data_IF_392021152447
#
_entry.id   IF_392021152447
#
_cell.length_a   1.000
_cell.length_b   1.000
_cell.length_c   1.000
_cell.angle_alpha   90.00
_cell.angle_beta   90.00
_cell.angle_gamma   90.00
#
_symmetry.space_group_name_H-M   'P 1'
#
loop_
_entity.id
_entity.type
_entity.pdbx_description
1 polymer ?
#
# COMPACT_ATOMS: atom_id res chain seq x y z
N UNK A 1 13.66 -0.46 39.64
CA UNK A 1 13.58 1.63 39.09
C UNK A 1 12.75 1.53 38.56
N UNK A 2 11.54 1.73 38.70
CA UNK A 2 10.31 2.76 38.02
C UNK A 2 10.54 3.39 37.44
N UNK A 3 10.55 3.50 36.23
CA UNK A 3 10.72 4.98 35.45
C UNK A 3 9.17 5.00 35.12
N UNK A 4 9.21 6.41 36.36
CA UNK A 4 7.83 7.18 36.37
C UNK A 4 7.54 7.67 34.60
N UNK A 5 6.85 7.61 33.70
CA UNK A 5 6.82 7.57 32.34
C UNK A 5 5.45 8.71 33.40
N UNK A 6 6.19 10.06 32.75
CA UNK A 6 5.60 11.54 33.00
C UNK A 6 4.99 11.87 31.99
N UNK A 7 3.60 11.60 31.79
CA UNK A 7 2.40 11.62 31.06
C UNK A 7 3.07 13.11 30.92
N UNK A 8 3.60 13.45 29.87
CA UNK A 8 3.58 14.79 28.99
C UNK A 8 2.38 15.02 28.11
N UNK A 9 1.35 15.97 28.76
CA UNK A 9 0.42 16.65 28.05
C UNK A 9 1.30 17.16 26.60
N UNK A 10 0.14 17.14 25.59
CA UNK A 10 0.88 17.06 24.32
C UNK A 10 -0.40 17.90 23.39
N UNK A 11 -0.18 19.45 23.33
CA UNK A 11 -1.18 19.80 21.94
C UNK A 11 -0.99 19.98 20.89
N UNK A 12 -1.95 19.91 19.62
CA UNK A 12 -1.40 19.81 18.37
C UNK A 12 -2.91 20.96 18.07
N UNK A 13 -2.38 21.46 17.06
CA UNK A 13 -3.11 22.67 16.68
C UNK A 13 -3.23 21.75 14.87
N UNK A 14 -4.88 22.05 14.83
CA UNK A 14 -5.40 21.55 13.31
C UNK A 14 -6.04 21.98 12.63
N UNK A 15 -6.58 22.07 11.45
CA UNK A 15 -7.88 22.62 10.61
C UNK A 15 -9.07 21.55 11.28
N UNK A 16 -10.19 21.82 11.68
CA UNK A 16 -10.94 21.45 11.28
C UNK A 16 -11.52 21.06 10.14
N UNK A 17 -12.08 19.71 9.90
CA UNK A 17 -12.24 19.54 8.85
C UNK A 17 -13.87 18.66 8.56
N UNK A 18 -14.32 18.23 9.57
CA UNK A 18 -15.50 18.36 9.89
C UNK A 18 -16.03 18.59 11.68
N UNK A 19 -17.56 18.63 11.40
CA UNK A 19 -18.11 19.27 12.96
C UNK A 19 -17.87 17.84 13.72
N UNK A 20 -17.15 18.52 15.52
CA UNK A 20 -17.83 17.85 16.51
C UNK A 20 -16.37 17.42 17.32
N UNK A 21 -16.73 16.74 18.53
CA UNK A 21 -15.64 16.42 19.99
C UNK A 21 -15.51 15.06 19.92
N UNK A 22 -14.42 14.38 19.22
CA UNK A 22 -14.26 12.96 19.97
C UNK A 22 -13.15 12.69 21.19
N UNK A 23 -13.31 11.94 21.59
CA UNK A 23 -11.88 11.36 22.66
C UNK A 23 -11.67 10.02 22.79
N UNK A 24 -10.67 9.15 22.67
CA UNK A 24 -10.14 7.74 22.77
C UNK A 24 -8.77 7.92 22.83
N UNK A 25 -8.53 6.48 22.43
CA UNK A 25 -7.63 5.73 22.43
C UNK A 25 -6.29 6.31 21.25
N UNK A 26 -5.22 7.23 20.96
CA UNK A 26 -4.61 7.79 19.68
C UNK A 26 -3.79 6.29 19.48
N UNK A 27 -4.17 5.88 17.94
CA UNK A 27 -2.94 5.62 16.70
C UNK A 27 -2.27 5.96 16.77
N UNK A 28 -1.03 5.80 16.72
CA UNK A 28 0.08 6.83 15.78
C UNK A 28 0.51 5.87 14.67
N UNK A 29 0.36 5.87 13.72
CA UNK A 29 0.75 5.23 12.18
C UNK A 29 1.90 6.41 11.59
N UNK A 30 2.92 5.86 11.77
CA UNK A 30 4.24 6.59 11.42
C UNK A 30 4.12 5.99 10.17
N UNK A 31 4.25 6.87 9.00
CA UNK A 31 4.63 6.85 7.31
C UNK A 31 6.12 6.51 7.56
N UNK A 32 6.17 5.62 7.51
CA UNK A 32 7.76 4.87 7.39
C UNK A 32 8.01 5.44 5.50
N UNK A 33 8.57 6.57 5.19
CA UNK A 33 9.05 6.69 3.58
C UNK A 33 9.60 5.10 2.89
N UNK A 34 8.95 4.59 2.61
CA UNK A 34 9.51 3.26 2.20
C UNK A 34 10.75 3.85 1.14
N UNK A 35 11.72 3.33 1.49
CA UNK A 35 13.04 4.01 0.66
C UNK A 35 12.84 2.81 -0.56
N UNK A 36 12.73 2.78 -1.74
CA UNK A 36 12.51 2.11 -2.75
C UNK A 36 13.34 1.89 -3.81
N UNK A 37 14.28 0.87 -3.38
CA UNK A 37 15.83 1.31 -4.23
C UNK A 37 16.02 1.13 -5.35
N UNK A 38 16.43 2.00 -6.18
CA UNK A 38 16.08 2.17 -7.62
C UNK A 38 17.38 1.56 -8.29
N UNK A 39 17.29 0.62 -9.11
CA UNK A 39 18.94 0.28 -9.43
C UNK A 39 18.41 -0.46 -11.80
N UNK A 40 19.60 -0.24 -12.02
CA UNK A 40 19.50 -1.03 -13.16
C UNK A 40 19.53 -2.30 -13.71
N UNK A 41 18.87 -2.88 -14.14
CA UNK A 41 18.59 -4.36 -14.59
C UNK A 41 19.36 -5.20 -15.71
N UNK A 42 20.40 -5.94 -15.79
CA UNK A 42 21.21 -6.39 -17.04
C UNK A 42 19.86 -7.30 -18.14
N UNK A 43 20.22 -7.38 -18.95
CA UNK A 43 19.23 -7.79 -19.94
C UNK A 43 18.82 -9.03 -19.59
N UNK A 44 20.24 -10.05 -19.09
CA UNK A 44 19.58 -11.20 -18.49
C UNK A 44 18.60 -11.43 -17.55
N UNK A 45 18.32 -10.72 -16.68
CA UNK A 45 18.01 -10.69 -15.44
C UNK A 45 16.22 -9.41 -15.48
N UNK A 46 16.21 -9.77 -16.88
CA UNK A 46 15.01 -8.50 -16.97
C UNK A 46 13.59 -9.62 -16.68
N UNK A 47 13.84 -10.73 -17.31
CA UNK A 47 12.97 -11.85 -17.70
C UNK A 47 12.57 -12.11 -15.60
N UNK A 48 13.67 -12.07 -15.01
CA UNK A 48 13.31 -12.17 -13.36
C UNK A 48 12.63 -11.04 -12.81
N UNK A 49 13.00 -9.72 -13.21
CA UNK A 49 12.10 -8.52 -12.87
C UNK A 49 10.68 -8.69 -13.16
N UNK A 50 10.45 -8.81 -14.30
CA UNK A 50 9.52 -9.20 -14.94
C UNK A 50 8.71 -10.50 -13.98
N UNK A 51 9.65 -11.57 -13.72
CA UNK A 51 9.06 -12.54 -12.44
C UNK A 51 8.06 -11.91 -11.71
N UNK A 52 8.96 -11.07 -11.07
CA UNK A 52 8.64 -10.69 -9.32
C UNK A 52 7.65 -9.76 -9.85
N UNK A 53 7.23 -8.86 -10.98
CA UNK A 53 5.73 -7.92 -10.95
C UNK A 53 5.23 -9.10 -10.91
N UNK A 54 4.66 -10.10 -11.11
CA UNK A 54 3.94 -10.87 -11.79
C UNK A 54 3.42 -11.87 -10.45
N UNK A 55 4.18 -11.97 -9.95
CA UNK A 55 4.22 -12.80 -8.33
C UNK A 55 3.81 -11.84 -6.99
N UNK A 56 3.96 -10.20 -7.28
CA UNK A 56 3.85 -8.98 -6.26
C UNK A 56 2.38 -8.70 -6.56
N UNK A 57 1.85 -8.75 -8.21
CA UNK A 57 0.45 -8.58 -8.51
C UNK A 57 -0.78 -9.81 -7.83
N UNK A 58 0.24 -10.78 -8.30
CA UNK A 58 -0.58 -11.83 -7.85
C UNK A 58 -0.93 -12.28 -5.96
N UNK A 59 -0.03 -11.97 -5.53
CA UNK A 59 0.44 -11.54 -3.92
C UNK A 59 -0.81 -10.37 -3.36
N UNK A 60 -0.34 -9.28 -4.33
CA UNK A 60 -1.51 -8.20 -3.79
C UNK A 60 -2.93 -8.61 -4.11
N UNK A 61 -3.03 -8.86 -5.09
CA UNK A 61 -4.33 -10.02 -5.35
C UNK A 61 -4.93 -10.63 -4.63
N UNK A 62 -4.34 -11.31 -4.03
CA UNK A 62 -4.53 -12.32 -3.11
C UNK A 62 -5.38 -11.93 -1.74
N UNK A 63 -4.52 -10.74 -1.55
CA UNK A 63 -4.74 -10.32 -0.36
C UNK A 63 -5.86 -8.96 -0.08
N UNK A 64 -6.27 -8.55 -1.24
CA UNK A 64 -7.53 -7.59 -1.73
C UNK A 64 -8.79 -9.10 -1.30
N UNK A 65 -8.44 -10.07 -2.10
CA UNK A 65 -9.66 -10.73 -2.07
C UNK A 65 -9.79 -11.54 -0.61
N UNK A 66 -8.82 -11.55 0.15
CA UNK A 66 -8.91 -11.81 1.93
C UNK A 66 -9.55 -10.92 2.37
N UNK A 67 -9.36 -9.68 2.07
CA UNK A 67 -9.66 -8.42 2.52
C UNK A 67 -11.34 -8.26 2.51
N UNK A 68 -11.47 -8.71 1.37
CA UNK A 68 -12.84 -8.53 1.08
C UNK A 68 -14.11 -9.64 1.79
N UNK A 69 -13.38 -10.64 1.65
CA UNK A 69 -13.92 -11.64 1.83
C UNK A 69 -13.90 -11.39 3.71
N UNK A 70 -12.93 -11.09 4.43
CA UNK A 70 -12.83 -10.44 5.95
C UNK A 70 -13.57 -9.57 6.53
N UNK A 71 -14.50 -8.64 5.60
CA UNK A 71 -14.88 -7.34 5.40
C UNK A 71 -16.01 -7.53 6.70
N UNK A 72 -16.42 -6.83 7.54
CA UNK A 72 -17.42 -7.25 8.67
C UNK A 72 -18.74 -7.27 8.00
N UNK A 73 -19.80 -7.88 7.81
CA UNK A 73 -21.08 -7.61 7.27
C UNK A 73 -21.79 -6.07 8.08
N UNK A 74 -20.63 -5.61 8.79
CA UNK A 74 -20.90 -3.94 9.12
C UNK A 74 -20.60 -3.33 8.97
N UNK A 75 -19.28 -3.48 7.94
CA UNK A 75 -18.76 -2.86 7.13
C UNK A 75 -19.42 -1.84 6.38
N UNK A 76 -19.49 -0.27 5.96
CA UNK A 76 -19.53 0.62 4.71
C UNK A 76 -19.46 -0.48 3.59
N UNK A 77 -20.32 -0.38 2.39
CA UNK A 77 -20.47 -0.55 1.38
C UNK A 77 -19.35 0.32 0.58
N UNK A 78 -19.24 0.97 0.71
CA UNK A 78 -18.02 2.29 -0.31
C UNK A 78 -16.66 1.46 0.12
N UNK A 79 -16.27 0.84 1.16
CA UNK A 79 -14.92 0.07 1.74
C UNK A 79 -15.10 -1.06 0.68
N UNK A 80 -16.19 -2.10 0.64
CA UNK A 80 -15.98 -3.27 -0.05
C UNK A 80 -15.77 -2.72 -1.54
N UNK A 81 -16.59 -1.76 -2.21
CA UNK A 81 -16.22 -1.18 -3.35
C UNK A 81 -14.84 -0.49 -3.35
N UNK A 82 -14.36 0.29 -3.08
CA UNK A 82 -13.15 0.77 -3.07
C UNK A 82 -12.00 -0.97 -3.05
N UNK A 83 -12.28 -1.80 -2.53
CA UNK A 83 -11.26 -2.74 -2.44
C UNK A 83 -11.22 -3.64 -3.96
N UNK A 84 -12.45 -3.84 -4.22
CA UNK A 84 -13.17 -4.39 -5.85
C UNK A 84 -12.36 -3.36 -6.39
N UNK A 85 -12.79 -2.18 -6.33
CA UNK A 85 -11.66 -1.53 -7.68
C UNK A 85 -10.56 -1.47 -7.66
N UNK A 86 -9.58 -1.42 -6.46
CA UNK A 86 -8.17 -1.90 -6.24
C UNK A 86 -7.98 -3.29 -6.80
N UNK A 87 -8.61 -4.14 -6.83
CA UNK A 87 -8.75 -5.19 -7.48
C UNK A 87 -8.65 -5.64 -8.98
N UNK A 88 -9.44 -4.89 -9.26
CA UNK A 88 -9.89 -4.68 -10.75
C UNK A 88 -7.99 -3.78 -11.57
N UNK A 89 -7.82 -2.93 -11.08
CA UNK A 89 -6.73 -2.11 -11.31
C UNK A 89 -5.78 -3.02 -11.31
N UNK A 90 -5.17 -3.44 -10.18
CA UNK A 90 -4.08 -4.41 -10.09
C UNK A 90 -3.99 -5.58 -10.73
N UNK A 91 -5.28 -5.81 -11.47
CA UNK A 91 -5.21 -7.26 -12.28
C UNK A 91 -5.25 -6.67 -13.95
N UNK A 92 -5.12 -4.99 -14.13
CA UNK A 92 -5.44 -4.72 -15.32
C UNK A 92 -4.62 -5.19 -16.10
N UNK A 93 -4.94 -5.82 -17.10
CA UNK A 93 -2.98 -6.32 -17.98
C UNK A 93 -2.43 -5.09 -18.72
N UNK A 94 -3.22 -4.22 -19.38
CA UNK A 94 -2.52 -3.19 -19.92
C UNK A 94 -1.61 -2.41 -19.04
N UNK A 95 -1.63 -2.33 -17.43
CA UNK A 95 -0.82 -2.11 -16.43
C UNK A 95 0.27 -2.48 -16.59
N UNK A 96 -0.25 -4.37 -16.73
CA UNK A 96 1.16 -5.16 -16.19
C UNK A 96 2.18 -5.21 -17.71
N UNK A 97 1.33 -5.00 -18.69
CA UNK A 97 1.93 -4.98 -19.68
C UNK A 97 3.03 -3.53 -20.28
N UNK A 98 2.64 -2.07 -19.84
CA UNK A 98 3.00 -1.27 -19.83
C UNK A 98 4.50 -1.22 -18.80
N UNK A 99 4.43 -1.63 -17.70
CA UNK A 99 5.59 -1.93 -16.87
C UNK A 99 6.52 -2.98 -17.15
N UNK A 100 5.94 -4.17 -17.75
CA UNK A 100 6.81 -5.09 -18.42
C UNK A 100 7.82 -4.45 -19.57
N UNK A 101 7.27 -3.70 -20.27
CA UNK A 101 7.67 -2.61 -21.27
C UNK A 101 8.80 -1.53 -20.83
N UNK A 102 8.51 -1.17 -19.75
CA UNK A 102 9.36 -0.01 -19.69
C UNK A 102 10.66 -0.73 -18.87
N UNK A 103 10.71 -2.12 -18.35
CA UNK A 103 11.19 -2.83 -17.79
C UNK A 103 12.26 -3.22 -18.80
N UNK A 104 11.78 -3.59 -19.60
CA UNK A 104 12.49 -4.56 -20.56
C UNK A 104 13.12 -3.30 -21.43
N UNK A 105 12.70 -2.10 -22.01
CA UNK A 105 13.13 -1.05 -23.00
C UNK A 105 14.35 -0.02 -21.74
N UNK A 106 13.83 -0.10 -20.87
CA UNK A 106 14.82 0.83 -20.04
C UNK A 106 16.13 0.28 -18.92
N UNK A 107 15.93 -1.04 -18.90
CA UNK A 107 16.68 -2.05 -17.88
C UNK A 107 16.30 -1.72 -16.50
N UNK A 108 15.33 -1.16 -16.19
CA UNK A 108 15.11 -0.60 -14.43
C UNK A 108 14.56 -1.51 -13.53
N UNK A 109 14.68 -2.04 -12.30
CA UNK A 109 14.02 -2.19 -11.49
C UNK A 109 12.40 -2.29 -11.88
N UNK A 110 11.60 -3.38 -10.89
CA UNK A 110 10.40 -2.85 -10.66
C UNK A 110 9.69 -2.10 -9.95
N UNK A 111 10.60 -1.50 -9.11
CA UNK A 111 10.12 -0.24 -8.08
C UNK A 111 10.53 0.92 -8.44
N UNK A 112 11.07 0.85 -9.85
CA UNK A 112 11.82 2.31 -10.20
C UNK A 112 10.03 3.17 -10.92
#
# INVERSE_FOLDING_TARGET
MSEKLVSQRQELRGVGVSSGIGFGHARVMQTSSLQVPRYSVTAEDVDKEIGRLRKSVSSVSRELDQMIRRSPKKAPKEVKTFLEVFKLLVNDSTMFDDVSDRIQTQQINVEW
#
